data_IF_108515295363
#
_entry.id   IF_108515295363
#
_cell.length_a   1.000
_cell.length_b   1.000
_cell.length_c   1.000
_cell.angle_alpha   90.00
_cell.angle_beta   90.00
_cell.angle_gamma   90.00
#
_symmetry.space_group_name_H-M   'P 1'
#
loop_
_entity.id
_entity.type
_entity.pdbx_description
1 polymer ?
#
# COMPACT_ATOMS: atom_id res chain seq x y z
N UNK A 1 -31.92 -32.90 16.50
CA UNK A 1 -32.42 -32.66 15.05
C UNK A 1 -31.52 -32.28 14.52
N UNK A 2 -31.39 -32.42 13.44
CA UNK A 2 -30.04 -31.91 11.82
C UNK A 2 -30.74 -30.66 12.12
N UNK A 3 -30.06 -29.79 12.67
CA UNK A 3 -30.15 -27.75 12.31
C UNK A 3 -29.73 -27.83 10.63
N UNK A 4 -30.27 -27.95 9.58
CA UNK A 4 -29.69 -27.41 8.15
C UNK A 4 -29.80 -26.06 7.97
N UNK A 5 -28.41 -25.50 8.42
CA UNK A 5 -28.11 -24.40 8.12
C UNK A 5 -27.96 -24.59 6.32
N UNK A 6 -27.72 -23.50 5.92
CA UNK A 6 -27.42 -22.83 4.36
C UNK A 6 -25.81 -22.76 5.13
N UNK A 7 -25.12 -23.51 3.14
CA UNK A 7 -23.89 -23.01 3.08
C UNK A 7 -23.37 -21.64 2.01
N UNK A 8 -23.10 -20.71 2.81
CA UNK A 8 -23.60 -19.15 2.19
C UNK A 8 -21.98 -19.28 1.05
N UNK A 9 -22.34 -18.71 -0.04
CA UNK A 9 -21.50 -18.04 -0.87
C UNK A 9 -20.10 -16.75 -0.44
N UNK A 10 -19.26 -16.86 -0.94
CA UNK A 10 -18.26 -16.02 -0.23
C UNK A 10 -18.81 -14.38 -0.28
N UNK A 11 -18.42 -13.75 0.50
CA UNK A 11 -18.88 -12.82 1.16
C UNK A 11 -20.69 -12.71 1.71
N UNK A 12 -20.85 -13.98 2.34
CA UNK A 12 -22.05 -13.71 2.72
C UNK A 12 -22.36 -14.94 3.69
N UNK A 13 -23.30 -14.15 4.80
CA UNK A 13 -23.12 -15.26 6.13
C UNK A 13 -25.14 -15.14 6.60
N UNK A 14 -25.44 -15.20 7.97
CA UNK A 14 -26.64 -15.58 8.21
C UNK A 14 -27.31 -16.97 8.39
N UNK A 15 -28.24 -17.18 8.55
CA UNK A 15 -29.05 -18.47 8.77
C UNK A 15 -29.58 -18.97 6.90
N UNK A 16 -29.87 -18.05 6.57
CA UNK A 16 -30.33 -17.67 5.03
C UNK A 16 -29.50 -17.42 4.35
N UNK A 17 -28.05 -16.73 4.35
CA UNK A 17 -27.61 -16.49 3.58
C UNK A 17 -27.44 -14.91 3.16
N UNK A 18 -28.73 -14.13 3.18
CA UNK A 18 -29.00 -12.62 3.18
C UNK A 18 -28.25 -11.41 3.90
N UNK A 19 -27.34 -11.88 4.61
CA UNK A 19 -26.24 -11.08 5.13
C UNK A 19 -25.17 -10.91 4.80
N UNK A 20 -24.77 -9.69 3.83
CA UNK A 20 -23.56 -9.77 3.60
C UNK A 20 -22.13 -8.97 4.15
N UNK A 21 -21.03 -9.50 3.68
CA UNK A 21 -19.86 -9.41 4.96
C UNK A 21 -19.54 -8.14 4.29
N UNK A 22 -19.35 -7.47 5.64
CA UNK A 22 -18.67 -6.10 5.07
C UNK A 22 -16.92 -5.93 4.98
N UNK A 23 -16.20 -5.46 4.47
CA UNK A 23 -14.59 -5.41 4.55
C UNK A 23 -14.30 -5.46 6.04
N UNK A 24 -12.94 -6.10 6.04
CA UNK A 24 -12.35 -6.38 7.39
C UNK A 24 -10.91 -6.04 7.57
N UNK A 25 -9.91 -5.77 8.73
CA UNK A 25 -8.91 -4.99 8.59
C UNK A 25 -8.88 -4.62 10.25
N UNK A 26 -7.60 -4.40 10.47
CA UNK A 26 -6.47 -4.50 11.69
C UNK A 26 -7.06 -2.63 12.38
N UNK A 27 -7.16 -2.88 13.39
CA UNK A 27 -7.51 -1.69 14.18
C UNK A 27 -6.80 -0.64 14.66
N UNK A 28 -6.97 0.44 13.75
CA UNK A 28 -5.93 1.04 13.92
C UNK A 28 -4.69 1.67 15.02
N UNK A 29 -5.53 1.69 15.77
CA UNK A 29 -5.07 2.11 17.43
C UNK A 29 -4.52 0.95 18.22
N UNK A 30 -4.98 -0.77 17.66
CA UNK A 30 -4.14 -1.59 18.15
C UNK A 30 -2.66 -1.39 17.54
N UNK A 31 -1.95 -1.77 18.28
CA UNK A 31 -0.42 -1.63 18.06
C UNK A 31 0.49 -2.55 18.47
N UNK A 32 1.35 -3.00 17.65
CA UNK A 32 2.72 -3.77 18.72
C UNK A 32 1.78 -5.67 18.61
N UNK A 33 1.31 -5.69 17.31
CA UNK A 33 0.73 -7.00 17.41
C UNK A 33 1.72 -7.62 16.24
N UNK A 34 1.43 -9.56 16.26
CA UNK A 34 1.96 -9.93 15.18
C UNK A 34 0.98 -10.24 13.92
N UNK A 35 2.20 -11.09 12.62
CA UNK A 35 1.15 -11.55 12.09
C UNK A 35 1.58 -12.32 12.19
N UNK A 36 -0.25 -13.60 11.74
CA UNK A 36 -0.09 -15.22 12.18
C UNK A 36 0.58 -15.92 11.41
N UNK A 37 1.50 -16.41 11.69
CA UNK A 37 2.80 -17.02 10.85
C UNK A 37 2.38 -18.96 11.75
N UNK A 38 2.67 -19.66 11.03
CA UNK A 38 2.68 -21.09 10.82
C UNK A 38 3.82 -21.64 10.33
N UNK A 39 4.31 -22.93 10.74
CA UNK A 39 5.55 -23.52 10.32
C UNK A 39 4.66 -25.03 8.61
N UNK A 40 4.72 -25.06 7.88
CA UNK A 40 4.43 -26.09 7.08
C UNK A 40 5.70 -27.29 7.06
N UNK A 41 6.15 -28.36 7.50
CA UNK A 41 6.79 -29.32 7.38
C UNK A 41 6.01 -30.34 6.84
N UNK A 42 6.95 -30.91 5.56
CA UNK A 42 6.89 -32.14 4.77
C UNK A 42 7.93 -32.80 5.35
N UNK A 43 7.86 -34.48 5.41
CA UNK A 43 8.82 -35.08 6.33
C UNK A 43 8.64 -36.59 5.38
N UNK A 44 9.91 -37.02 5.09
CA UNK A 44 10.40 -38.36 4.72
C UNK A 44 10.86 -39.63 5.72
N UNK A 45 10.32 -40.78 5.88
CA UNK A 45 11.33 -41.56 6.64
C UNK A 45 12.48 -41.85 6.17
N UNK A 46 12.74 -41.96 5.12
CA UNK A 46 14.14 -41.84 4.55
C UNK A 46 14.18 -41.39 3.05
N UNK A 47 14.72 -40.71 2.41
CA UNK A 47 15.49 -40.33 1.21
C UNK A 47 14.75 -38.81 1.00
N UNK A 48 15.12 -37.75 -0.26
CA UNK A 48 14.87 -36.88 -0.57
C UNK A 48 12.87 -37.08 -1.20
N UNK A 49 12.02 -35.98 -0.71
CA UNK A 49 10.76 -35.60 -1.07
C UNK A 49 10.78 -35.33 -2.51
N UNK A 50 9.60 -35.68 -3.35
CA UNK A 50 9.92 -35.12 -4.60
C UNK A 50 8.41 -35.19 -4.96
N UNK A 51 8.01 -34.29 -6.16
CA UNK A 51 6.67 -34.28 -6.82
C UNK A 51 6.15 -33.50 -5.76
N UNK A 52 4.55 -33.15 -5.54
CA UNK A 52 3.93 -32.08 -4.90
C UNK A 52 2.81 -32.58 -4.02
N UNK A 53 2.22 -31.72 -2.46
CA UNK A 53 1.54 -31.86 -2.05
C UNK A 53 0.63 -31.09 -1.86
N UNK A 54 -0.86 -31.32 -1.94
CA UNK A 54 -1.60 -30.33 -1.61
C UNK A 54 -1.98 -29.25 -0.49
N UNK A 55 -2.00 -28.21 -0.35
CA UNK A 55 -2.09 -27.39 1.22
C UNK A 55 -3.68 -26.77 0.93
N UNK A 56 -4.99 -27.07 1.97
CA UNK A 56 -5.95 -26.20 2.22
C UNK A 56 -5.64 -25.16 3.05
N UNK A 57 -6.39 -24.15 2.92
CA UNK A 57 -6.56 -23.29 4.12
C UNK A 57 -8.51 -22.68 3.73
N UNK A 58 -8.67 -23.00 4.93
CA UNK A 58 -10.63 -22.65 4.62
C UNK A 58 -11.54 -23.01 3.56
N UNK A 59 -11.02 -24.00 2.71
CA UNK A 59 -11.70 -24.63 2.19
C UNK A 59 -11.06 -24.02 0.62
N UNK A 60 -10.01 -23.48 0.53
CA UNK A 60 -9.36 -23.26 -0.70
C UNK A 60 -8.00 -23.98 -0.84
N UNK A 61 -7.66 -24.34 -2.04
CA UNK A 61 -6.29 -25.91 -2.21
C UNK A 61 -5.27 -25.13 -3.12
N UNK A 62 -4.52 -25.16 -2.85
CA UNK A 62 -3.46 -25.14 -4.02
C UNK A 62 -2.44 -26.65 -4.05
N UNK A 63 -1.81 -26.38 -4.47
CA UNK A 63 -0.49 -27.92 -5.36
C UNK A 63 0.95 -27.06 -4.81
N UNK A 64 1.78 -27.24 -4.26
CA UNK A 64 3.78 -27.15 -4.01
C UNK A 64 4.23 -27.96 -4.08
N UNK A 65 4.78 -27.87 -5.07
CA UNK A 65 5.92 -29.17 -4.81
C UNK A 65 7.16 -28.95 -3.86
N UNK A 66 7.80 -30.19 -3.45
CA UNK A 66 8.82 -30.36 -2.39
C UNK A 66 9.92 -29.65 -2.26
N UNK A 67 10.62 -29.27 -3.81
CA UNK A 67 11.74 -28.40 -4.47
C UNK A 67 11.23 -26.94 -4.33
N UNK A 68 9.85 -26.66 -3.96
CA UNK A 68 9.82 -25.12 -4.04
C UNK A 68 11.01 -24.27 -3.52
N UNK A 69 11.24 -23.22 -3.88
CA UNK A 69 11.53 -21.82 -3.44
C UNK A 69 10.73 -21.35 -2.41
N UNK A 70 11.25 -19.83 -2.20
CA UNK A 70 10.70 -19.50 -1.15
C UNK A 70 9.53 -18.31 -1.96
N UNK A 71 10.07 -18.13 -3.12
CA UNK A 71 8.75 -16.96 -3.90
C UNK A 71 8.12 -18.19 -4.70
N UNK A 72 8.55 -19.53 -5.03
CA UNK A 72 6.92 -20.53 -5.01
C UNK A 72 5.96 -20.24 -3.92
N UNK A 73 6.52 -20.72 -2.61
CA UNK A 73 5.65 -20.85 -2.04
C UNK A 73 5.08 -19.72 -1.60
N UNK A 74 5.32 -18.68 -1.88
CA UNK A 74 4.89 -17.18 -1.69
C UNK A 74 3.59 -16.91 -2.85
N UNK A 75 3.94 -17.28 -3.79
CA UNK A 75 3.26 -17.15 -5.06
C UNK A 75 2.04 -18.50 -5.37
N UNK A 76 2.05 -19.55 -4.52
CA UNK A 76 1.05 -20.17 -4.18
C UNK A 76 0.40 -19.82 -2.96
N UNK A 77 0.49 -19.56 -2.31
CA UNK A 77 -0.20 -19.03 -0.82
C UNK A 77 -0.93 -17.94 -1.87
N UNK A 78 -0.31 -16.89 -2.23
CA UNK A 78 -1.32 -16.05 -2.82
C UNK A 78 -2.61 -16.43 -3.98
N UNK A 79 -2.30 -17.86 -4.37
CA UNK A 79 -3.31 -17.81 -5.44
C UNK A 79 -4.82 -18.17 -4.63
N UNK A 80 -4.48 -18.36 -3.70
CA UNK A 80 -5.75 -19.03 -2.60
C UNK A 80 -6.44 -16.77 -2.68
N UNK A 81 -7.71 -17.14 -2.90
CA UNK A 81 -8.44 -15.60 -3.13
C UNK A 81 -8.73 -15.57 -1.35
N UNK A 82 -8.42 -16.36 -0.30
CA UNK A 82 -8.93 -16.09 0.82
C UNK A 82 -7.45 -15.26 1.70
N UNK A 83 -6.15 -15.44 1.06
CA UNK A 83 -4.86 -14.63 1.01
C UNK A 83 -4.42 -13.69 0.37
N UNK A 84 -4.14 -11.95 0.74
CA UNK A 84 -3.85 -11.23 -0.24
C UNK A 84 -2.26 -11.21 -0.18
N UNK A 85 -1.83 -11.56 0.73
CA UNK A 85 -0.48 -11.33 0.88
C UNK A 85 0.31 -12.16 2.01
N UNK A 86 1.79 -12.99 1.72
CA UNK A 86 2.35 -13.93 2.31
C UNK A 86 3.89 -13.66 2.43
N UNK A 87 5.05 -13.96 3.57
CA UNK A 87 6.06 -14.05 3.38
C UNK A 87 6.47 -15.33 3.40
N UNK A 88 6.66 -16.35 2.83
CA UNK A 88 7.32 -17.51 2.82
C UNK A 88 9.30 -17.39 3.02
N UNK A 89 9.63 -18.19 3.98
CA UNK A 89 10.96 -18.67 4.54
C UNK A 89 11.30 -19.91 4.45
N UNK A 90 12.00 -20.18 3.57
CA UNK A 90 12.56 -21.70 3.55
C UNK A 90 13.73 -22.35 4.54
N UNK A 91 12.85 -23.37 5.03
CA UNK A 91 14.09 -23.72 6.83
C UNK A 91 14.92 -24.29 5.91
N UNK A 92 15.88 -24.62 6.94
CA UNK A 92 17.23 -25.46 6.69
C UNK A 92 16.86 -27.06 6.59
N UNK A 93 16.76 -28.24 5.60
CA UNK A 93 16.53 -29.35 5.38
C UNK A 93 17.07 -30.14 6.60
N UNK A 94 15.93 -30.59 7.20
CA UNK A 94 16.70 -31.58 8.32
C UNK A 94 17.22 -33.00 8.17
N UNK A 95 18.24 -33.86 8.77
CA UNK A 95 19.01 -34.64 8.35
C UNK A 95 18.71 -36.24 7.37
N UNK A 96 17.08 -35.79 7.32
CA UNK A 96 16.34 -36.59 6.66
C UNK A 96 16.07 -36.20 4.84
N UNK A 97 16.22 -34.87 5.01
CA UNK A 97 15.68 -34.27 4.02
C UNK A 97 14.15 -33.68 3.63
N UNK A 98 13.94 -32.95 4.76
CA UNK A 98 12.60 -32.02 5.31
C UNK A 98 12.77 -31.21 4.65
N UNK A 99 11.39 -30.67 4.49
CA UNK A 99 11.10 -29.71 3.56
C UNK A 99 10.10 -28.59 4.67
N UNK A 100 10.50 -27.64 5.49
CA UNK A 100 10.19 -26.57 5.92
C UNK A 100 9.78 -24.63 5.35
N UNK A 101 8.36 -25.23 5.68
CA UNK A 101 8.44 -23.19 5.15
C UNK A 101 7.38 -22.50 6.38
N UNK A 102 8.53 -21.38 6.89
CA UNK A 102 7.35 -20.84 7.65
C UNK A 102 6.70 -19.60 6.93
N UNK A 103 5.27 -19.42 7.11
CA UNK A 103 4.64 -18.53 6.36
C UNK A 103 3.80 -17.55 7.26
N UNK A 104 4.04 -16.52 6.55
CA UNK A 104 4.31 -15.19 7.71
C UNK A 104 2.80 -14.85 6.73
N UNK A 105 1.62 -14.68 7.83
CA UNK A 105 0.49 -13.61 6.24
C UNK A 105 0.36 -12.38 7.07
N UNK A 106 0.99 -11.74 6.16
CA UNK A 106 1.27 -10.39 6.22
C UNK A 106 -0.30 -9.33 5.96
N UNK A 107 -1.00 -10.46 5.37
CA UNK A 107 -2.24 -9.40 5.07
C UNK A 107 -3.72 -10.63 4.13
N UNK A 108 -4.53 -10.69 4.93
CA UNK A 108 -5.73 -10.88 4.49
C UNK A 108 -6.66 -9.92 3.55
N UNK A 109 -7.59 -10.40 2.36
CA UNK A 109 -7.73 -9.64 1.46
C UNK A 109 -9.14 -8.42 2.72
N UNK A 110 -8.78 -7.23 1.49
CA UNK A 110 -9.92 -6.37 2.65
C UNK A 110 -11.11 -6.79 2.53
N UNK A 111 -11.52 -6.96 1.51
CA UNK A 111 -13.18 -7.57 0.74
C UNK A 111 -12.63 -9.21 1.29
N UNK A 112 -13.20 -9.75 2.49
CA UNK A 112 -13.00 -11.08 2.85
C UNK A 112 -13.98 -12.28 2.27
N UNK A 113 -12.83 -13.11 1.54
CA UNK A 113 -13.47 -14.08 0.69
C UNK A 113 -13.72 -15.32 2.08
N UNK A 114 -14.69 -15.20 2.57
CA UNK A 114 -15.11 -15.63 3.69
C UNK A 114 -16.65 -16.76 4.03
N UNK A 115 -17.10 -17.19 4.44
CA UNK A 115 -19.02 -17.69 4.38
C UNK A 115 -19.10 -17.62 6.25
N UNK A 116 -20.47 -18.52 6.03
CA UNK A 116 -20.68 -18.72 7.41
C UNK A 116 -19.90 -20.12 7.89
N UNK A 117 -19.29 -20.50 7.44
CA UNK A 117 -18.64 -21.94 7.33
C UNK A 117 -16.96 -21.64 7.78
N UNK A 118 -16.73 -20.62 6.75
CA UNK A 118 -14.78 -20.85 6.74
C UNK A 118 -14.92 -19.14 7.23
N UNK A 119 -14.17 -18.64 8.18
CA UNK A 119 -14.14 -17.35 8.62
C UNK A 119 -13.21 -17.59 9.55
N UNK A 120 -12.24 -15.98 10.18
CA UNK A 120 -11.34 -16.09 10.94
C UNK A 120 -11.44 -14.29 11.39
N UNK A 121 -11.12 -14.00 12.42
CA UNK A 121 -10.76 -12.48 12.63
C UNK A 121 -9.54 -12.00 12.93
N UNK A 122 -8.72 -12.85 11.94
CA UNK A 122 -7.27 -12.25 11.74
C UNK A 122 -5.62 -14.00 12.57
N UNK A 123 -6.56 -14.75 13.45
CA UNK A 123 -5.97 -15.67 14.40
C UNK A 123 -6.81 -16.64 13.51
N UNK A 124 -6.99 -17.92 12.14
CA UNK A 124 -7.18 -18.86 12.08
C UNK A 124 -6.49 -20.05 13.04
N UNK A 125 -7.73 -21.19 13.61
CA UNK A 125 -6.65 -21.78 14.40
C UNK A 125 -6.10 -23.19 13.57
N UNK A 126 -5.48 -23.58 14.03
CA UNK A 126 -4.46 -24.50 13.04
C UNK A 126 -5.21 -25.90 12.31
N UNK A 127 -6.71 -25.97 12.76
CA UNK A 127 -7.27 -26.48 12.49
C UNK A 127 -7.97 -26.07 10.68
N UNK A 128 -8.20 -24.91 10.69
CA UNK A 128 -8.39 -24.47 8.98
C UNK A 128 -7.24 -24.82 8.04
N UNK A 129 -6.11 -25.40 8.65
CA UNK A 129 -5.09 -25.46 8.00
C UNK A 129 -5.14 -27.22 7.50
N UNK A 130 -4.81 -27.52 6.58
CA UNK A 130 -4.76 -29.01 6.36
C UNK A 130 -3.64 -29.47 4.98
N UNK A 131 -3.02 -30.58 4.88
CA UNK A 131 -2.27 -30.63 3.78
C UNK A 131 -3.19 -32.35 3.33
N UNK A 132 -3.28 -31.90 2.19
CA UNK A 132 -3.34 -33.72 1.56
C UNK A 132 -2.20 -34.48 0.76
N UNK A 133 -2.19 -35.18 1.02
CA UNK A 133 -1.44 -35.93 0.15
C UNK A 133 -1.83 -37.07 -0.79
N UNK A 134 -2.90 -36.92 -0.78
CA UNK A 134 -3.81 -38.11 -1.61
C UNK A 134 -3.10 -37.51 -3.66
N UNK A 135 -2.89 -36.40 -3.70
CA UNK A 135 -2.18 -36.47 -5.36
C UNK A 135 -0.62 -36.26 -4.89
N UNK A 136 -0.05 -37.15 -3.92
CA UNK A 136 1.67 -37.10 -3.91
C UNK A 136 1.70 -38.04 -4.63
N UNK A 137 2.62 -37.95 -6.07
CA UNK A 137 2.84 -39.03 -6.89
C UNK A 137 4.46 -39.15 -6.27
N UNK A 138 4.46 -40.20 -5.64
CA UNK A 138 5.72 -40.50 -4.41
C UNK A 138 6.91 -41.00 -6.02
N UNK A 139 7.92 -39.83 -6.03
CA UNK A 139 8.53 -40.31 -7.71
C UNK A 139 9.84 -41.02 -6.53
N UNK A 140 9.93 -42.21 -5.92
CA UNK A 140 10.90 -42.80 -5.13
C UNK A 140 10.77 -43.62 -3.83
N UNK A 141 11.81 -44.05 -3.50
CA UNK A 141 11.09 -45.25 -2.33
C UNK A 141 10.91 -44.59 -1.04
N UNK A 142 10.62 -43.22 -0.85
CA UNK A 142 9.99 -42.53 0.17
C UNK A 142 8.65 -43.29 0.62
N UNK A 143 8.96 -44.63 2.01
CA UNK A 143 7.76 -45.35 2.71
C UNK A 143 6.63 -44.77 3.21
N UNK A 144 6.07 -43.53 3.62
CA UNK A 144 5.65 -42.75 4.17
C UNK A 144 5.98 -41.41 4.24
N UNK A 145 5.29 -40.33 2.95
CA UNK A 145 5.11 -39.09 3.47
C UNK A 145 4.34 -38.20 4.01
N UNK A 146 4.79 -37.05 5.22
CA UNK A 146 3.94 -36.53 6.44
C UNK A 146 4.21 -35.36 5.63
N UNK A 147 2.88 -34.41 6.36
CA UNK A 147 2.61 -33.13 6.14
C UNK A 147 2.12 -32.78 7.83
N UNK A 148 2.99 -31.95 8.46
CA UNK A 148 2.09 -31.31 9.57
C UNK A 148 2.33 -29.54 9.25
N UNK A 149 1.13 -29.12 10.21
CA UNK A 149 0.99 -27.64 10.01
C UNK A 149 0.86 -27.56 11.78
N UNK A 150 2.21 -26.36 12.17
CA UNK A 150 2.19 -26.35 13.68
C UNK A 150 1.92 -24.16 13.52
N UNK A 151 1.89 -24.13 14.45
CA UNK A 151 1.63 -23.02 14.70
C UNK A 151 2.98 -22.07 15.26
N UNK A 152 3.60 -21.07 14.65
CA UNK A 152 4.78 -20.15 15.16
C UNK A 152 4.22 -19.04 15.59
N UNK A 153 3.85 -18.18 15.23
CA UNK A 153 2.81 -17.10 16.23
C UNK A 153 1.73 -17.30 15.80
N UNK A 154 0.89 -17.12 17.48
CA UNK A 154 -0.94 -17.36 17.18
C UNK A 154 -1.47 -16.20 18.60
N UNK A 155 -0.25 -15.59 19.17
CA UNK A 155 -0.92 -14.63 20.07
C UNK A 155 -0.58 -13.59 20.17
N UNK A 156 -1.19 -12.34 20.06
CA UNK A 156 -1.14 -10.84 20.07
C UNK A 156 -1.35 -10.71 18.56
N UNK A 157 -2.38 -11.11 17.49
CA UNK A 157 -2.18 -11.33 16.45
C UNK A 157 -2.90 -10.00 15.57
N UNK A 158 -2.85 -9.41 14.74
CA UNK A 158 -3.51 -8.12 13.97
C UNK A 158 -4.74 -8.80 14.11
N UNK A 159 -5.87 -7.31 13.96
CA UNK A 159 -7.38 -8.15 14.22
C UNK A 159 -7.79 -8.10 12.60
N UNK A 160 -8.27 -8.84 12.04
CA UNK A 160 -9.26 -9.02 11.15
C UNK A 160 -10.76 -8.58 10.95
N UNK A 161 -11.42 -8.05 11.50
CA UNK A 161 -13.17 -7.60 11.59
C UNK A 161 -13.08 -6.41 10.98
N UNK A 162 -14.67 -7.04 11.12
CA UNK A 162 -15.74 -6.05 10.29
C UNK A 162 -15.34 -4.19 10.54
N UNK A 163 -15.17 -3.33 9.76
CA UNK A 163 -14.76 -2.40 9.79
C UNK A 163 -13.82 -1.86 10.63
N UNK A 164 -13.06 -2.88 10.93
CA UNK A 164 -11.82 -2.78 11.82
C UNK A 164 -11.94 -2.42 13.55
N UNK A 165 -13.90 -2.55 13.92
CA UNK A 165 -14.04 -2.05 14.83
C UNK A 165 -14.24 -0.50 14.68
N UNK A 166 -13.68 0.11 13.57
CA UNK A 166 -14.19 1.68 13.53
C UNK A 166 -15.25 2.15 12.94
N UNK A 167 -16.32 1.14 12.50
CA UNK A 167 -17.64 2.01 11.99
C UNK A 167 -18.83 0.76 12.26
N UNK A 168 -19.99 1.16 11.73
CA UNK A 168 -21.11 0.30 11.35
C UNK A 168 -20.72 -0.73 10.18
N UNK A 169 -21.46 -1.86 9.98
CA UNK A 169 -20.98 -2.45 8.86
C UNK A 169 -22.93 -2.78 9.04
N UNK A 170 -22.81 -2.07 7.24
CA UNK A 170 -24.26 -1.94 6.43
C UNK A 170 -24.58 -3.37 5.85
N UNK A 171 -24.87 -4.61 6.53
CA UNK A 171 -24.87 -5.71 6.14
C UNK A 171 -25.84 -6.33 4.84
N UNK A 172 -26.56 -4.92 4.42
CA UNK A 172 -27.29 -5.13 3.46
C UNK A 172 -26.74 -4.32 1.97
N UNK A 173 -25.63 -3.66 2.35
CA UNK A 173 -24.84 -3.34 1.54
C UNK A 173 -23.24 -3.54 0.76
N UNK A 174 -22.78 -4.46 2.46
CA UNK A 174 -21.67 -4.86 2.42
C UNK A 174 -20.40 -4.18 2.42
N UNK A 175 -20.86 -2.78 2.87
CA UNK A 175 -19.95 -1.55 3.04
C UNK A 175 -19.73 -1.31 4.27
N UNK A 176 -18.52 -0.63 4.72
CA UNK A 176 -18.63 0.20 6.35
C UNK A 176 -18.93 1.34 6.13
N UNK A 177 -19.75 2.42 7.25
CA UNK A 177 -19.91 2.97 7.91
C UNK A 177 -18.83 3.26 8.75
N UNK A 178 -18.01 4.14 8.18
CA UNK A 178 -17.05 4.49 9.43
C UNK A 178 -17.52 5.81 10.31
N UNK A 179 -16.75 5.31 11.58
CA UNK A 179 -16.93 6.18 12.65
C UNK A 179 -15.93 8.04 12.18
N UNK A 180 -16.45 9.64 12.58
CA UNK A 180 -15.50 10.10 12.58
C UNK A 180 -14.27 10.04 12.41
N UNK A 181 -13.24 10.51 11.83
CA UNK A 181 -11.71 10.14 12.21
C UNK A 181 -11.18 8.48 11.37
N UNK A 182 -12.01 8.14 10.95
CA UNK A 182 -11.31 7.15 9.97
C UNK A 182 -12.06 6.58 8.87
N UNK A 183 -11.45 6.35 7.99
CA UNK A 183 -11.02 5.91 6.76
C UNK A 183 -10.66 5.24 6.05
N UNK A 184 -10.62 4.52 4.56
CA UNK A 184 -10.49 3.30 4.36
C UNK A 184 -11.77 2.28 3.98
N UNK A 185 -10.86 1.38 2.97
CA UNK A 185 -12.68 0.41 2.54
C UNK A 185 -12.92 -0.43 4.04
N UNK A 186 -12.32 -0.55 5.24
CA UNK A 186 -12.67 -1.14 6.26
C UNK A 186 -12.35 -0.55 7.43
N UNK A 187 -12.63 1.16 7.65
CA UNK A 187 -12.31 1.95 8.55
C UNK A 187 -11.00 1.78 8.84
N UNK A 188 -10.10 1.00 8.07
CA UNK A 188 -8.77 0.53 8.78
C UNK A 188 -7.63 1.97 8.78
N UNK A 189 -8.11 3.28 8.37
CA UNK A 189 -7.37 4.23 8.48
C UNK A 189 -7.61 5.26 9.40
N UNK A 190 -6.44 5.56 9.89
CA UNK A 190 -7.30 6.87 11.08
C UNK A 190 -6.95 8.19 10.72
N UNK A 191 -7.67 9.13 9.81
CA UNK A 191 -7.49 10.73 8.98
C UNK A 191 -7.37 11.76 10.48
N UNK A 192 -5.77 11.67 10.35
CA UNK A 192 -5.29 12.55 11.28
C UNK A 192 -5.72 14.08 10.76
N UNK A 193 -7.18 14.21 10.94
CA UNK A 193 -7.43 15.94 10.82
C UNK A 193 -6.27 16.88 11.42
N UNK A 194 -5.54 17.53 11.43
CA UNK A 194 -4.25 18.21 11.78
C UNK A 194 -5.50 19.49 12.32
N UNK A 195 -5.83 19.76 13.41
CA UNK A 195 -6.68 20.79 13.71
C UNK A 195 -5.80 21.72 14.55
N UNK A 196 -4.95 22.80 13.58
CA UNK A 196 -4.40 23.79 14.69
C UNK A 196 -4.99 25.53 14.65
N UNK A 197 -4.53 25.49 15.96
CA UNK A 197 -5.45 27.09 16.61
C UNK A 197 -4.36 27.48 16.96
N UNK A 198 -4.21 28.83 16.52
CA UNK A 198 -3.31 29.83 16.57
C UNK A 198 -2.36 30.33 15.52
N UNK A 199 -1.18 31.38 15.90
CA UNK A 199 -0.22 31.64 14.91
C UNK A 199 1.05 30.49 15.08
N UNK A 200 0.90 28.85 15.00
CA UNK A 200 1.52 28.04 14.86
C UNK A 200 1.85 26.83 13.72
N UNK A 201 3.16 26.87 13.39
CA UNK A 201 2.99 26.00 12.07
C UNK A 201 2.68 24.74 12.31
N UNK A 202 1.82 23.86 11.46
CA UNK A 202 0.93 22.92 11.19
C UNK A 202 2.10 21.82 11.29
N UNK A 203 3.21 22.17 10.22
CA UNK A 203 4.36 21.22 9.74
C UNK A 203 5.55 22.36 9.64
N UNK A 204 6.60 21.72 10.86
CA UNK A 204 7.33 22.27 10.89
C UNK A 204 8.84 21.04 10.58
N UNK A 205 9.80 21.43 9.56
CA UNK A 205 10.78 20.55 9.58
C UNK A 205 12.01 21.00 9.62
N UNK A 206 12.71 20.86 10.61
CA UNK A 206 14.27 21.60 10.77
C UNK A 206 15.06 20.69 11.14
N UNK A 207 16.60 20.96 9.98
CA UNK A 207 17.54 20.03 10.22
C UNK A 207 18.21 21.39 11.01
N UNK A 208 18.53 20.19 12.67
CA UNK A 208 19.33 21.25 13.47
C UNK A 208 20.79 21.13 13.79
N UNK A 209 21.56 20.53 12.25
CA UNK A 209 22.46 20.53 12.44
C UNK A 209 23.48 21.54 11.35
N UNK A 210 24.54 22.08 11.68
CA UNK A 210 25.13 23.28 10.66
C UNK A 210 25.73 22.35 9.80
N UNK A 211 25.93 20.78 9.41
CA UNK A 211 26.66 20.54 8.12
C UNK A 211 25.52 19.13 7.69
N UNK A 212 24.38 19.61 7.69
CA UNK A 212 23.45 19.26 6.87
C UNK A 212 23.51 18.85 5.31
N UNK A 213 23.82 18.03 4.60
CA UNK A 213 23.90 17.96 3.28
C UNK A 213 22.85 17.21 2.49
N UNK A 214 21.54 16.98 3.16
CA UNK A 214 20.34 16.24 2.95
C UNK A 214 19.31 17.06 2.00
N UNK A 215 18.33 16.63 2.26
CA UNK A 215 16.91 17.39 1.95
C UNK A 215 16.00 17.50 2.82
N UNK A 216 15.80 18.42 3.53
CA UNK A 216 14.63 18.86 4.39
C UNK A 216 13.19 17.95 3.97
N UNK A 217 12.87 18.47 2.58
CA UNK A 217 11.90 17.43 1.90
C UNK A 217 12.39 17.16 0.61
N UNK A 218 11.84 15.29 0.32
CA UNK A 218 12.20 14.75 -0.54
C UNK A 218 10.80 14.39 -1.22
N UNK A 219 10.17 15.20 -2.35
CA UNK A 219 9.06 14.61 -2.98
C UNK A 219 9.44 13.46 -4.37
N UNK A 220 9.00 12.22 -4.30
CA UNK A 220 9.46 11.16 -5.21
C UNK A 220 7.64 10.57 -5.70
N UNK A 221 8.08 9.74 -6.96
CA UNK A 221 7.06 9.64 -7.73
C UNK A 221 7.60 8.36 -8.61
N UNK A 222 7.31 7.14 -8.75
CA UNK A 222 7.47 6.03 -9.79
C UNK A 222 6.86 6.31 -10.79
N UNK A 223 5.85 7.18 -11.28
CA UNK A 223 5.07 7.72 -12.22
C UNK A 223 5.62 8.65 -12.99
N UNK A 224 5.89 8.18 -14.41
CA UNK A 224 6.99 9.14 -14.95
C UNK A 224 6.51 10.58 -15.32
N UNK A 225 6.97 11.28 -15.48
CA UNK A 225 6.63 12.96 -15.31
C UNK A 225 6.46 13.07 -16.29
N UNK A 226 4.54 13.82 -15.62
CA UNK A 226 3.50 13.77 -16.85
C UNK A 226 2.91 15.21 -16.25
N UNK A 227 1.55 16.02 -17.17
CA UNK A 227 0.69 17.10 -16.58
C UNK A 227 -0.33 16.49 -15.29
N UNK A 228 -0.65 15.25 -15.45
CA UNK A 228 -1.63 14.29 -14.72
C UNK A 228 -1.72 14.31 -13.32
N UNK A 229 -0.72 14.70 -12.82
CA UNK A 229 -0.35 14.90 -11.09
C UNK A 229 0.44 16.33 -10.46
N UNK A 230 0.28 16.81 -9.54
CA UNK A 230 1.05 17.27 -8.94
C UNK A 230 1.90 17.31 -8.21
N UNK A 231 3.39 17.19 -7.77
CA UNK A 231 4.29 17.01 -6.48
C UNK A 231 3.46 18.28 -5.28
N UNK A 232 3.05 19.32 -5.97
CA UNK A 232 2.76 20.37 -4.49
C UNK A 232 1.40 20.93 -5.42
N UNK A 233 0.42 20.73 -4.50
CA UNK A 233 -0.71 21.54 -4.81
C UNK A 233 -1.17 22.37 -3.32
N UNK A 234 -0.70 23.45 -3.48
CA UNK A 234 -1.11 24.14 -1.95
C UNK A 234 -2.58 25.45 -2.85
N UNK A 235 -3.39 25.40 -1.94
CA UNK A 235 -4.96 25.78 -1.77
C UNK A 235 -5.02 26.61 -0.65
N UNK A 236 -5.69 27.61 -1.05
CA UNK A 236 -6.25 28.57 0.04
C UNK A 236 -7.94 29.17 0.06
N UNK A 237 -8.48 28.18 0.07
CA UNK A 237 -10.52 28.50 0.37
C UNK A 237 -10.60 28.41 -1.16
N UNK A 238 -10.52 26.60 -1.57
CA UNK A 238 -10.09 26.81 -3.17
C UNK A 238 -9.41 27.38 -4.24
N UNK A 239 -8.46 28.35 -3.63
CA UNK A 239 -8.43 29.17 -4.60
C UNK A 239 -6.37 28.43 -4.71
N UNK A 240 -6.20 27.84 -5.68
CA UNK A 240 -4.60 27.75 -5.87
C UNK A 240 -3.84 28.86 -5.74
N UNK A 241 -2.99 28.95 -4.82
CA UNK A 241 -1.76 29.69 -4.54
C UNK A 241 -0.38 29.27 -5.14
N UNK A 242 -0.36 27.98 -4.92
CA UNK A 242 1.01 27.44 -5.69
C UNK A 242 0.52 26.01 -6.21
N UNK A 243 1.22 25.88 -7.81
CA UNK A 243 1.15 24.22 -7.79
C UNK A 243 2.53 23.91 -8.46
N UNK A 244 2.95 22.61 -8.10
CA UNK A 244 4.31 22.43 -8.51
C UNK A 244 3.62 20.74 -9.49
N UNK A 245 4.05 20.83 -10.99
CA UNK A 245 3.41 19.51 -11.77
C UNK A 245 3.98 18.79 -11.63
N UNK A 246 4.06 17.19 -11.84
CA UNK A 246 4.85 16.15 -11.93
C UNK A 246 5.76 16.15 -13.07
N UNK A 247 5.10 17.18 -14.45
CA UNK A 247 6.23 17.54 -15.25
C UNK A 247 7.26 18.81 -15.36
N UNK A 248 7.42 19.15 -13.74
CA UNK A 248 8.44 20.59 -13.62
C UNK A 248 7.30 21.43 -13.72
N UNK A 249 6.57 21.90 -14.38
CA UNK A 249 5.89 22.90 -14.85
C UNK A 249 4.93 23.94 -13.42
N UNK A 250 5.64 25.00 -13.27
CA UNK A 250 4.97 25.58 -11.68
C UNK A 250 4.20 26.93 -11.88
N UNK A 251 3.04 27.01 -11.22
CA UNK A 251 2.08 27.97 -11.25
C UNK A 251 2.04 28.69 -10.11
N UNK A 252 2.16 30.17 -10.06
CA UNK A 252 2.03 31.06 -8.69
C UNK A 252 0.52 31.77 -9.13
N UNK A 253 -0.33 31.59 -7.83
CA UNK A 253 -1.47 32.41 -8.25
C UNK A 253 -1.52 34.16 -7.72
N UNK A 254 -0.14 34.63 -7.24
CA UNK A 254 0.02 35.78 -6.59
C UNK A 254 1.16 36.29 -7.57
N UNK A 255 2.48 37.25 -6.59
CA UNK A 255 3.42 37.80 -6.98
C UNK A 255 4.34 36.91 -6.69
N UNK A 256 5.47 36.59 -7.73
CA UNK A 256 6.57 36.08 -7.14
C UNK A 256 7.91 37.12 -7.09
N UNK A 257 8.26 37.19 -6.10
CA UNK A 257 9.20 38.61 -5.12
C UNK A 257 10.60 38.11 -5.22
N UNK A 258 11.77 38.24 -6.14
CA UNK A 258 13.26 37.99 -6.10
C UNK A 258 13.81 38.84 -5.63
N UNK A 259 14.81 38.75 -4.50
CA UNK A 259 15.86 39.95 -3.99
C UNK A 259 16.80 39.66 -4.75
N UNK A 260 17.25 38.54 -5.24
CA UNK A 260 18.83 38.40 -5.68
C UNK A 260 18.57 38.43 -7.58
N UNK A 261 18.05 37.48 -8.10
CA UNK A 261 18.04 37.53 -9.33
C UNK A 261 17.43 36.70 -10.55
N UNK A 262 17.01 36.72 -11.30
CA UNK A 262 16.14 35.77 -12.28
C UNK A 262 17.11 35.43 -12.97
N UNK A 263 17.62 34.17 -13.91
CA UNK A 263 18.50 34.01 -14.33
C UNK A 263 17.25 32.72 -15.76
N UNK A 264 17.19 33.09 -16.66
CA UNK A 264 16.33 32.31 -18.13
C UNK A 264 17.36 31.04 -18.40
N UNK A 265 18.11 30.72 -18.73
CA UNK A 265 18.99 29.13 -19.55
C UNK A 265 18.09 29.23 -21.27
N UNK A 266 16.70 29.03 -21.06
CA UNK A 266 15.93 28.42 -22.34
C UNK A 266 14.54 29.14 -22.30
N UNK A 267 14.16 28.88 -23.46
CA UNK A 267 12.31 29.64 -23.68
C UNK A 267 12.46 30.93 -23.51
N UNK A 268 13.18 31.75 -22.63
CA UNK A 268 13.22 33.42 -22.71
C UNK A 268 11.97 33.75 -21.67
N UNK A 269 11.77 35.25 -21.46
CA UNK A 269 10.92 35.65 -20.51
C UNK A 269 9.78 36.46 -21.66
N UNK A 270 8.47 35.62 -21.32
CA UNK A 270 7.38 36.57 -22.40
C UNK A 270 6.35 37.12 -21.37
N UNK A 271 5.84 37.68 -21.47
CA UNK A 271 5.22 39.34 -20.56
C UNK A 271 3.85 39.66 -21.27
N UNK A 272 2.96 38.86 -20.96
CA UNK A 272 1.42 39.07 -21.74
C UNK A 272 1.06 40.58 -21.24
N UNK A 273 0.57 41.14 -20.29
CA UNK A 273 -0.39 42.57 -19.32
C UNK A 273 1.03 42.85 -18.33
N UNK A 274 1.04 44.07 -18.67
CA UNK A 274 1.95 45.33 -17.45
C UNK A 274 3.05 45.41 -17.89
N UNK A 275 3.68 44.71 -18.89
CA UNK A 275 5.06 45.17 -19.24
C UNK A 275 6.28 44.45 -18.34
N UNK A 276 7.35 45.33 -18.86
CA UNK A 276 8.28 45.04 -17.77
C UNK A 276 8.86 46.51 -17.49
N UNK A 277 9.57 46.69 -15.94
CA UNK A 277 9.87 48.14 -15.84
C UNK A 277 11.22 47.88 -15.55
N UNK A 278 12.05 48.51 -16.18
CA UNK A 278 13.87 48.37 -15.32
C UNK A 278 13.99 49.07 -14.41
N UNK A 279 14.23 49.48 -13.53
CA UNK A 279 14.37 50.79 -12.53
C UNK A 279 15.74 51.19 -12.40
N UNK A 280 16.53 50.56 -12.87
CA UNK A 280 18.04 50.94 -12.27
C UNK A 280 18.76 49.93 -13.86
N UNK A 281 20.32 49.84 -13.84
CA UNK A 281 20.94 48.78 -14.77
C UNK A 281 20.61 48.66 -16.08
N UNK A 282 19.57 49.08 -16.70
CA UNK A 282 19.25 48.83 -18.02
C UNK A 282 18.82 47.71 -18.33
N UNK A 283 18.93 47.65 -20.01
CA UNK A 283 18.75 46.36 -20.48
C UNK A 283 20.19 46.01 -21.34
N UNK A 284 20.78 45.20 -21.06
CA UNK A 284 22.10 44.71 -21.86
C UNK A 284 21.77 43.53 -22.94
N UNK A 285 22.07 43.46 -24.39
CA UNK A 285 22.04 42.53 -25.66
C UNK A 285 23.21 42.15 -25.84
N UNK A 286 23.85 41.07 -25.61
CA UNK A 286 24.66 40.85 -26.10
C UNK A 286 24.62 40.29 -27.58
N UNK A 287 23.52 39.16 -27.57
CA UNK A 287 23.63 38.72 -29.17
C UNK A 287 21.85 39.13 -29.75
N UNK A 288 21.68 39.07 -31.09
CA UNK A 288 20.16 39.08 -31.45
C UNK A 288 19.90 40.45 -31.40
N UNK A 289 19.63 41.40 -30.85
CA UNK A 289 19.67 42.74 -31.01
C UNK A 289 17.63 42.77 -30.09
N UNK A 290 17.63 43.95 -30.05
CA UNK A 290 15.97 43.87 -29.87
C UNK A 290 15.00 44.50 -30.92
N UNK A 291 13.76 43.83 -31.21
CA UNK A 291 12.75 43.84 -32.28
C UNK A 291 11.56 44.65 -31.62
N UNK A 292 11.35 45.74 -32.19
CA UNK A 292 9.98 46.48 -31.95
C UNK A 292 8.86 46.20 -32.70
N UNK A 293 7.69 45.66 -32.46
CA UNK A 293 6.97 45.48 -33.74
C UNK A 293 6.25 46.23 -33.72
N UNK A 294 5.74 47.28 -32.59
CA UNK A 294 4.48 48.24 -32.36
C UNK A 294 5.14 49.08 -31.65
N UNK A 295 4.51 50.44 -31.53
CA UNK A 295 4.73 51.17 -30.08
C UNK A 295 6.10 52.27 -30.37
N UNK A 296 7.06 51.42 -30.83
CA UNK A 296 7.99 52.33 -31.24
C UNK A 296 8.82 52.54 -29.86
N UNK A 297 10.36 52.89 -30.00
CA UNK A 297 11.10 53.69 -28.63
C UNK A 297 11.04 55.21 -28.34
N UNK A 298 10.81 55.65 -27.38
CA UNK A 298 10.68 57.14 -26.88
C UNK A 298 11.62 56.93 -25.72
N UNK A 299 13.09 57.95 -26.21
CA UNK A 299 14.06 58.03 -25.16
C UNK A 299 13.62 59.71 -24.79
N UNK A 300 13.39 60.28 -23.58
CA UNK A 300 13.37 61.14 -22.86
C UNK A 300 14.68 61.85 -22.32
N UNK A 301 15.41 61.07 -21.93
CA UNK A 301 16.74 61.64 -21.90
C UNK A 301 18.18 60.57 -21.36
N UNK A 302 19.08 61.05 -22.19
CA UNK A 302 20.75 60.20 -21.80
C UNK A 302 20.61 58.84 -22.11
N UNK A 303 20.61 58.80 -23.62
CA UNK A 303 21.03 57.37 -24.23
C UNK A 303 22.88 57.39 -24.21
#
# INVERSE_FOLDING_TARGET
>A
QATTLCACDAGFTGADCSIRMCPKGDDPFTTGQNDRTIQVTMNATAGSLSGSFAITFDGETFALTANASEAECEAAWETLTNVERVTCNKGVPGPVGDVMFTVIFDKFPVIPHQSNIFTHDGNPTIASFTCDLTEVIAAGTSTSPSCVVEDVVATNIKEYRFCSGRGLCNTIEGVCDCQPEFTGAACEEFDREVVSAGDNDVLLLHATNTEFDGNILHLMSTRPASSDFNFILAEADARTALTVRGDGNTTIGGTLEVSSGVSVYAGGLEVYDGGATVRAGGISIDQGGATVSAGGVVISNGG
#
